data_IF_554187129127
#
_entry.id   IF_554187129127
#
_cell.length_a   1.000
_cell.length_b   1.000
_cell.length_c   1.000
_cell.angle_alpha   90.00
_cell.angle_beta   90.00
_cell.angle_gamma   90.00
#
_symmetry.space_group_name_H-M   'P 1'
#
loop_
_entity.id
_entity.type
_entity.pdbx_description
1 polymer ?
#
# COMPACT_ATOMS: atom_id res chain seq x y z
N UNK A 1 28.59 -23.45 -60.09
CA UNK A 1 29.83 -22.66 -60.83
C UNK A 1 29.07 -21.18 -60.84
N UNK A 2 28.68 -19.80 -59.43
CA UNK A 2 28.87 -18.29 -59.88
C UNK A 2 29.64 -17.84 -58.64
N UNK A 3 30.33 -17.31 -58.27
CA UNK A 3 30.93 -16.80 -57.32
C UNK A 3 29.92 -15.25 -56.68
N UNK A 4 29.62 -14.98 -55.85
CA UNK A 4 28.99 -14.00 -55.14
C UNK A 4 29.78 -13.53 -53.73
N UNK A 5 30.78 -12.53 -53.98
CA UNK A 5 32.00 -11.64 -52.73
C UNK A 5 30.85 -11.32 -51.74
N UNK A 6 31.24 -11.55 -50.67
CA UNK A 6 31.19 -11.06 -49.15
C UNK A 6 32.01 -9.24 -49.61
N UNK A 7 31.01 -8.56 -49.42
CA UNK A 7 31.71 -7.27 -48.75
C UNK A 7 31.43 -6.51 -47.46
N UNK A 8 31.92 -7.05 -46.47
CA UNK A 8 31.68 -7.35 -45.09
C UNK A 8 32.09 -5.22 -45.19
N UNK A 9 31.27 -4.43 -44.26
CA UNK A 9 31.37 -2.98 -44.05
C UNK A 9 31.23 -3.35 -42.66
N UNK A 10 32.17 -3.22 -41.83
CA UNK A 10 32.85 -2.71 -40.47
C UNK A 10 31.71 -1.49 -39.88
N UNK A 11 31.22 -1.36 -39.28
CA UNK A 11 30.22 0.09 -38.68
C UNK A 11 31.02 0.26 -37.59
N UNK A 12 31.46 0.89 -36.55
CA UNK A 12 32.16 0.89 -35.65
C UNK A 12 30.94 1.58 -34.78
N UNK A 13 30.30 0.56 -33.30
CA UNK A 13 29.36 0.99 -32.63
C UNK A 13 30.16 2.44 -31.61
N UNK A 14 29.70 3.30 -31.82
CA UNK A 14 30.16 4.36 -30.71
C UNK A 14 29.53 3.54 -29.16
N UNK A 15 30.63 3.11 -28.34
CA UNK A 15 30.19 3.30 -27.05
C UNK A 15 30.55 4.12 -26.49
N UNK A 16 29.18 5.13 -25.74
CA UNK A 16 29.38 6.38 -25.04
C UNK A 16 27.46 6.10 -24.42
N UNK A 17 27.27 6.15 -23.58
CA UNK A 17 26.11 7.22 -22.96
C UNK A 17 25.10 5.93 -22.01
N UNK A 18 25.56 5.15 -21.11
CA UNK A 18 24.96 4.61 -20.43
C UNK A 18 25.83 4.18 -18.82
N UNK A 19 25.92 5.34 -18.09
CA UNK A 19 26.67 5.30 -16.75
C UNK A 19 26.47 6.07 -15.84
N UNK A 20 24.90 6.74 -15.91
CA UNK A 20 24.83 8.19 -15.10
C UNK A 20 23.73 7.70 -14.23
N UNK A 21 22.50 6.83 -15.00
CA UNK A 21 21.32 5.91 -14.56
C UNK A 21 21.74 4.96 -12.89
N UNK A 22 22.41 4.12 -13.44
CA UNK A 22 23.10 3.54 -12.69
C UNK A 22 23.70 3.59 -11.12
N UNK A 23 24.31 4.63 -10.97
CA UNK A 23 25.03 5.09 -9.92
C UNK A 23 23.59 5.82 -8.95
N UNK A 24 22.75 6.21 -8.75
CA UNK A 24 21.70 7.00 -8.49
C UNK A 24 21.01 5.75 -7.77
N UNK A 25 20.40 4.98 -8.34
CA UNK A 25 19.74 3.59 -8.09
C UNK A 25 20.92 2.62 -7.03
N UNK A 26 21.92 2.22 -7.39
CA UNK A 26 23.08 1.66 -6.40
C UNK A 26 23.38 2.66 -5.00
N UNK A 27 22.97 3.95 -5.05
CA UNK A 27 22.76 4.55 -3.31
C UNK A 27 22.06 4.81 -2.81
N UNK A 28 20.78 4.65 -3.21
CA UNK A 28 19.23 4.03 -2.16
C UNK A 28 19.62 3.02 -1.87
N UNK A 29 20.00 1.75 -2.74
CA UNK A 29 20.01 0.46 -2.14
C UNK A 29 20.83 0.70 -0.85
N UNK A 30 21.98 1.11 -1.07
CA UNK A 30 23.15 0.97 -0.02
C UNK A 30 22.51 1.95 1.42
N UNK A 31 21.63 3.07 1.04
CA UNK A 31 21.19 3.72 2.37
C UNK A 31 19.85 2.65 2.92
N UNK A 32 19.45 2.15 2.21
CA UNK A 32 18.88 1.05 2.73
C UNK A 32 19.21 -0.09 3.33
N UNK A 33 20.13 -0.45 2.76
CA UNK A 33 21.23 -1.70 3.34
C UNK A 33 22.28 -1.23 5.09
N UNK A 34 22.30 -0.37 4.80
CA UNK A 34 23.24 1.01 5.63
C UNK A 34 22.47 0.80 7.25
N UNK A 35 20.74 0.87 6.80
CA UNK A 35 19.94 1.10 7.92
C UNK A 35 19.35 -0.06 8.71
N UNK A 36 19.68 -1.14 7.87
CA UNK A 36 19.26 -2.79 8.18
C UNK A 36 20.70 -3.35 8.98
N UNK A 37 21.81 -2.54 9.07
CA UNK A 37 22.96 -3.54 9.91
C UNK A 37 23.07 -3.28 10.97
N UNK A 38 22.49 -1.76 11.53
CA UNK A 38 22.97 -1.33 12.61
C UNK A 38 21.98 -1.83 13.77
N UNK A 39 20.98 -2.61 13.50
CA UNK A 39 19.76 -3.02 14.12
C UNK A 39 19.67 -4.81 14.57
N UNK A 40 20.79 -5.51 14.26
CA UNK A 40 20.35 -6.89 14.25
C UNK A 40 20.33 -7.60 16.08
N UNK A 41 20.98 -6.59 16.99
CA UNK A 41 21.16 -7.07 18.11
C UNK A 41 19.75 -7.18 19.24
N UNK A 42 19.29 -6.55 19.03
CA UNK A 42 18.05 -6.58 19.89
C UNK A 42 16.60 -7.77 19.71
N UNK A 43 17.28 -8.20 18.60
CA UNK A 43 15.51 -9.09 18.11
C UNK A 43 15.21 -10.44 18.60
N UNK A 44 16.30 -10.50 19.49
CA UNK A 44 16.35 -12.19 19.93
C UNK A 44 15.10 -12.21 21.14
N UNK A 45 15.10 -11.71 21.94
CA UNK A 45 14.05 -11.79 22.86
C UNK A 45 12.55 -11.36 22.42
N UNK A 46 12.16 -10.94 21.43
CA UNK A 46 10.97 -10.59 20.81
C UNK A 46 10.45 -11.94 19.90
N UNK A 47 10.56 -12.41 19.47
CA UNK A 47 10.73 -13.52 18.09
C UNK A 47 9.94 -15.00 19.15
N UNK A 48 10.63 -14.63 20.38
CA UNK A 48 9.94 -16.49 21.41
C UNK A 48 8.25 -16.25 21.55
N UNK A 49 8.17 -15.17 21.98
CA UNK A 49 6.92 -14.73 22.19
C UNK A 49 5.91 -14.38 21.17
N UNK A 50 6.13 -14.14 19.99
CA UNK A 50 5.30 -13.84 18.78
C UNK A 50 5.03 -15.29 18.14
N UNK A 51 5.82 -16.28 18.26
CA UNK A 51 5.58 -17.83 18.33
C UNK A 51 4.87 -18.53 18.50
N UNK A 52 5.14 -18.65 20.23
CA UNK A 52 3.67 -18.61 20.67
C UNK A 52 2.48 -18.28 20.54
N UNK A 53 2.81 -16.82 20.09
CA UNK A 53 0.90 -16.80 19.88
C UNK A 53 0.73 -17.13 18.61
N UNK A 54 1.31 -17.42 17.52
CA UNK A 54 1.14 -18.07 16.36
C UNK A 54 0.79 -19.88 16.55
N UNK A 55 1.69 -20.31 17.51
CA UNK A 55 1.04 -22.05 17.92
C UNK A 55 -0.21 -21.77 18.38
N UNK A 56 -0.75 -20.76 19.10
CA UNK A 56 -1.98 -20.63 19.46
C UNK A 56 -3.24 -20.78 18.83
N UNK A 57 -2.83 -19.77 17.44
CA UNK A 57 -3.83 -19.99 16.37
C UNK A 57 -3.81 -21.59 15.81
N UNK A 58 -2.65 -22.15 15.35
CA UNK A 58 -2.55 -23.04 14.34
C UNK A 58 -2.65 -24.90 15.44
N UNK A 59 -3.09 -24.76 16.69
CA UNK A 59 -4.02 -25.75 17.00
C UNK A 59 -5.35 -25.91 16.94
N UNK A 60 -5.64 -27.12 15.99
CA UNK A 60 -6.82 -27.36 16.18
C UNK A 60 -7.48 -27.63 17.73
N UNK A 61 -8.63 -27.22 17.68
CA UNK A 61 -9.71 -27.16 18.60
C UNK A 61 -9.48 -28.84 19.23
N UNK A 62 -8.96 -29.24 19.73
CA UNK A 62 -8.62 -30.72 20.66
C UNK A 62 -8.78 -31.14 21.61
N UNK A 63 -9.08 -29.94 22.17
CA UNK A 63 -10.03 -29.42 24.28
C UNK A 63 -10.92 -29.02 23.99
N UNK A 64 -12.12 -29.05 24.37
CA UNK A 64 -13.38 -28.55 24.54
C UNK A 64 -13.39 -26.79 25.26
N UNK A 65 -12.25 -26.15 24.98
CA UNK A 65 -12.20 -24.72 25.82
C UNK A 65 -13.63 -24.21 24.58
N UNK A 66 -14.77 -24.06 25.03
CA UNK A 66 -15.79 -22.93 24.65
C UNK A 66 -14.89 -21.83 25.50
N UNK A 67 -14.71 -20.97 23.84
CA UNK A 67 -14.42 -19.41 24.29
C UNK A 67 -15.52 -18.97 24.31
N UNK A 68 -16.49 -18.60 25.76
CA UNK A 68 -17.38 -17.82 25.68
C UNK A 68 -17.12 -16.34 25.87
N UNK A 69 -17.61 -15.93 24.15
CA UNK A 69 -17.06 -14.67 23.59
C UNK A 69 -17.51 -14.21 24.61
N UNK A 70 -16.50 -12.79 25.59
CA UNK A 70 -17.43 -11.58 26.34
C UNK A 70 -18.06 -10.93 25.34
N UNK A 71 -19.68 -10.39 25.81
CA UNK A 71 -20.58 -9.35 25.34
C UNK A 71 -19.47 -8.31 25.10
N UNK A 72 -19.05 -8.11 23.47
CA UNK A 72 -17.86 -6.99 23.08
C UNK A 72 -19.52 -5.37 23.45
N UNK A 73 -19.33 -5.04 24.42
CA UNK A 73 -19.56 -3.29 24.46
C UNK A 73 -18.21 -2.48 24.15
N UNK A 74 -18.13 -2.20 23.24
CA UNK A 74 -17.47 -0.80 22.70
C UNK A 74 -16.70 -0.60 22.88
N UNK A 75 -15.62 0.31 21.54
CA UNK A 75 -14.15 1.25 22.68
C UNK A 75 -14.69 2.16 23.41
N UNK A 76 -15.61 2.58 23.77
CA UNK A 76 -15.88 3.30 24.55
C UNK A 76 -15.74 3.14 26.02
N UNK A 77 -14.90 1.84 26.39
CA UNK A 77 -14.37 1.25 27.31
C UNK A 77 -13.46 1.08 27.83
N UNK A 78 -12.62 1.94 26.57
CA UNK A 78 -10.83 1.73 27.16
C UNK A 78 -10.51 2.98 28.46
N UNK A 79 -9.97 2.88 29.50
CA UNK A 79 -10.29 3.86 30.27
C UNK A 79 -9.17 4.53 29.68
N UNK A 80 -9.16 6.38 30.37
CA UNK A 80 -8.39 7.04 29.81
C UNK A 80 -7.10 7.19 29.75
N UNK A 81 -6.58 6.16 30.53
CA UNK A 81 -5.00 6.08 30.77
C UNK A 81 -4.61 5.02 29.66
N UNK A 82 -6.08 3.80 29.65
CA UNK A 82 -5.22 3.08 28.40
C UNK A 82 -5.33 4.05 26.72
N UNK A 83 -6.09 4.53 26.80
CA UNK A 83 -6.76 5.66 25.25
C UNK A 83 -5.59 6.66 25.61
N UNK A 84 -4.73 7.05 26.55
CA UNK A 84 -3.62 8.26 26.52
C UNK A 84 -2.30 7.10 26.19
N UNK A 85 -2.28 6.35 26.56
CA UNK A 85 -1.13 5.35 26.53
C UNK A 85 -0.77 4.66 24.89
N UNK A 86 -2.20 4.65 24.09
CA UNK A 86 -1.96 4.20 22.90
C UNK A 86 -2.45 4.78 22.17
N UNK A 87 -2.71 6.50 22.50
CA UNK A 87 -2.12 7.49 21.87
C UNK A 87 -1.01 8.03 21.80
N UNK A 88 -0.32 7.96 23.22
CA UNK A 88 1.59 8.24 23.22
C UNK A 88 2.13 7.33 22.32
N UNK A 89 1.74 6.23 22.10
CA UNK A 89 2.01 5.01 21.47
C UNK A 89 2.70 5.43 20.05
N UNK A 90 0.83 5.70 19.25
CA UNK A 90 0.95 5.96 18.01
C UNK A 90 1.33 7.06 17.42
N UNK A 91 1.65 8.22 18.11
CA UNK A 91 2.58 9.69 18.09
C UNK A 91 3.30 9.34 17.84
N UNK A 92 4.47 8.29 18.87
CA UNK A 92 5.70 7.91 18.79
C UNK A 92 6.20 6.96 17.49
N UNK A 93 5.01 6.13 16.76
CA UNK A 93 5.40 5.55 15.82
C UNK A 93 5.19 6.58 14.57
N UNK A 94 4.54 8.01 14.74
CA UNK A 94 4.24 8.13 13.38
C UNK A 94 5.62 9.59 13.32
N UNK A 95 6.29 9.73 14.32
CA UNK A 95 7.43 10.35 14.76
C UNK A 95 8.61 9.74 14.05
N UNK A 96 8.20 8.18 14.50
CA UNK A 96 9.71 7.34 14.00
C UNK A 96 9.78 7.09 12.26
N UNK A 97 8.53 6.93 11.44
CA UNK A 97 8.09 6.77 10.45
C UNK A 97 8.31 8.26 9.63
N UNK A 98 8.05 9.45 10.22
CA UNK A 98 8.32 10.65 9.62
C UNK A 98 10.07 11.05 9.81
N UNK A 99 10.60 10.65 10.76
CA UNK A 99 11.92 10.90 10.72
C UNK A 99 12.83 9.85 9.78
N UNK A 100 12.63 8.66 9.89
CA UNK A 100 13.11 7.82 8.91
C UNK A 100 12.70 7.83 7.33
N UNK A 101 11.42 8.29 6.91
CA UNK A 101 11.08 8.57 5.74
C UNK A 101 11.23 10.40 5.07
N UNK A 102 11.74 10.85 5.93
CA UNK A 102 11.71 12.84 5.64
C UNK A 102 12.60 12.86 4.00
N UNK A 103 13.18 12.19 4.48
CA UNK A 103 14.40 12.09 2.76
C UNK A 103 13.76 11.90 1.56
N UNK A 104 12.92 10.71 1.88
CA UNK A 104 12.39 9.97 0.57
C UNK A 104 11.52 10.98 -0.25
N UNK A 105 10.85 11.94 0.67
CA UNK A 105 10.23 13.23 0.01
C UNK A 105 11.14 14.11 -1.08
N UNK A 106 12.60 14.22 -0.36
CA UNK A 106 13.46 15.07 -0.71
C UNK A 106 13.55 14.70 -2.07
N UNK A 107 14.09 13.35 -2.32
CA UNK A 107 14.32 12.59 -3.22
C UNK A 107 13.43 12.61 -4.77
N UNK A 108 12.22 12.34 -4.50
CA UNK A 108 11.30 12.00 -5.27
C UNK A 108 10.84 13.56 -6.27
N UNK A 109 10.54 14.44 -5.32
CA UNK A 109 10.51 15.95 -5.78
C UNK A 109 11.70 15.98 -6.83
N UNK A 110 12.69 15.74 -6.75
CA UNK A 110 13.91 16.05 -7.45
C UNK A 110 13.79 15.42 -8.99
N UNK A 111 13.27 13.82 -8.78
CA UNK A 111 13.35 13.12 -10.15
C UNK A 111 11.64 13.40 -10.78
N UNK A 112 10.96 13.98 -10.20
CA UNK A 112 9.70 14.44 -10.61
C UNK A 112 9.95 15.51 -11.33
N UNK A 113 11.22 16.07 -11.55
CA UNK A 113 10.73 17.93 -12.10
C UNK A 113 11.96 17.22 -13.23
N UNK A 114 12.48 15.90 -13.67
CA UNK A 114 13.25 15.49 -15.11
C UNK A 114 12.32 14.28 -15.98
N UNK A 115 11.30 13.65 -15.03
CA UNK A 115 10.09 12.65 -15.72
C UNK A 115 9.52 13.73 -16.57
N UNK A 116 9.54 13.14 -17.93
CA UNK A 116 7.87 13.48 -19.22
C UNK A 116 7.30 13.12 -19.05
N UNK A 117 6.91 11.88 -18.28
CA UNK A 117 5.92 11.34 -18.20
C UNK A 117 5.35 11.27 -16.49
N UNK A 118 4.05 11.81 -16.66
CA UNK A 118 3.52 11.41 -14.71
C UNK A 118 3.62 10.37 -14.21
N UNK A 119 4.50 10.27 -13.01
CA UNK A 119 4.27 8.90 -12.29
C UNK A 119 3.71 9.29 -11.22
N UNK A 120 2.64 8.13 -10.88
CA UNK A 120 1.87 7.74 -9.92
C UNK A 120 3.03 7.48 -8.64
N UNK A 121 3.22 8.45 -7.56
CA UNK A 121 3.70 7.85 -6.28
C UNK A 121 3.01 6.73 -5.82
N UNK A 122 3.87 5.31 -5.92
CA UNK A 122 3.53 4.04 -5.33
C UNK A 122 3.66 3.61 -3.73
N UNK A 123 3.15 3.76 -2.50
CA UNK A 123 3.62 3.14 -1.65
C UNK A 123 3.34 1.93 -1.19
N UNK A 124 4.18 0.87 -0.54
CA UNK A 124 3.54 -0.50 -0.27
C UNK A 124 4.26 -0.70 1.12
N UNK A 125 2.97 -1.12 1.62
CA UNK A 125 3.18 -1.27 2.97
C UNK A 125 2.72 -3.17 3.28
N UNK A 126 3.92 -3.68 4.07
CA UNK A 126 4.11 -5.05 3.88
C UNK A 126 3.17 -5.34 5.03
N UNK A 127 2.73 -6.71 4.89
CA UNK A 127 2.22 -7.03 6.20
C UNK A 127 3.35 -7.27 7.71
N UNK A 128 2.47 -7.63 8.27
CA UNK A 128 3.31 -8.40 9.93
C UNK A 128 4.54 -8.81 9.70
N UNK A 129 4.82 -9.91 8.83
CA UNK A 129 6.31 -10.47 8.70
C UNK A 129 7.84 -9.63 8.61
N UNK A 130 7.01 -7.72 7.63
CA UNK A 130 7.93 -7.11 6.78
C UNK A 130 8.10 -7.50 5.94
N UNK A 131 9.40 -6.84 4.84
CA UNK A 131 9.88 -7.00 3.74
C UNK A 131 10.33 -8.40 3.44
N UNK A 132 9.78 -9.31 2.68
CA UNK A 132 9.95 -10.95 2.23
C UNK A 132 9.94 -10.43 0.45
N UNK A 133 10.79 -11.78 -0.20
CA UNK A 133 10.73 -11.69 -1.11
C UNK A 133 9.52 -11.42 -2.23
N UNK A 134 8.96 -11.77 -2.17
CA UNK A 134 7.22 -11.07 -2.80
C UNK A 134 6.95 -10.03 -2.41
N UNK A 135 7.20 -9.27 -1.85
CA UNK A 135 7.15 -7.79 -0.94
C UNK A 135 8.25 -7.18 -2.35
N UNK A 136 9.74 -7.49 -2.24
CA UNK A 136 10.40 -7.03 -3.01
C UNK A 136 9.80 -7.44 -4.96
N UNK A 137 9.78 -8.58 -4.87
CA UNK A 137 9.07 -8.97 -6.45
C UNK A 137 8.16 -7.78 -7.23
N UNK A 138 7.18 -7.47 -6.16
CA UNK A 138 6.18 -6.36 -6.50
C UNK A 138 6.77 -5.21 -6.47
N UNK A 139 7.54 -4.19 -5.41
CA UNK A 139 8.06 -3.36 -5.59
C UNK A 139 8.98 -3.20 -7.30
N UNK A 140 9.55 -4.30 -7.74
CA UNK A 140 10.36 -4.68 -9.16
C UNK A 140 9.13 -4.55 -9.93
N UNK A 141 8.05 -5.21 -9.96
CA UNK A 141 7.01 -4.78 -10.68
C UNK A 141 6.31 -3.61 -10.63
N UNK A 142 6.62 -2.90 -9.98
CA UNK A 142 5.75 -1.98 -9.94
C UNK A 142 6.77 -0.53 -9.73
N UNK A 143 7.00 0.11 -11.14
CA UNK A 143 8.27 1.37 -11.38
C UNK A 143 8.28 2.26 -10.20
N UNK A 144 8.89 2.87 -9.86
CA UNK A 144 8.75 4.03 -9.06
C UNK A 144 7.84 3.91 -7.63
N UNK A 145 7.96 2.53 -6.97
CA UNK A 145 7.67 2.25 -5.84
C UNK A 145 8.29 2.35 -4.78
N UNK A 146 7.80 3.12 -3.35
CA UNK A 146 8.68 2.86 -2.42
C UNK A 146 7.83 1.61 -1.28
N UNK A 147 8.69 0.95 -0.82
CA UNK A 147 8.15 0.07 0.82
C UNK A 147 8.73 0.61 1.55
N UNK A 148 7.45 0.79 2.11
CA UNK A 148 7.24 1.39 3.81
C UNK A 148 7.57 0.13 4.64
N UNK A 149 9.18 -0.11 5.11
CA UNK A 149 9.24 -1.38 5.75
C UNK A 149 8.79 -0.29 7.58
N UNK A 150 7.64 -1.24 8.08
CA UNK A 150 7.65 -0.62 9.58
C UNK A 150 7.97 -1.66 10.75
N UNK A 151 8.42 -2.81 10.26
CA UNK A 151 8.95 -4.28 10.72
C UNK A 151 8.96 -3.70 12.44
N UNK A 152 9.69 -2.39 12.41
CA UNK A 152 10.22 -1.80 13.86
C UNK A 152 9.36 -1.56 14.69
N UNK A 153 8.45 -0.52 14.06
CA UNK A 153 6.97 -0.13 14.93
C UNK A 153 5.72 -0.66 14.95
N UNK A 154 6.01 -2.52 14.91
CA UNK A 154 5.25 -3.22 14.93
C UNK A 154 4.83 -3.87 16.52
N UNK A 155 3.80 -3.71 16.85
CA UNK A 155 3.63 -4.18 18.29
C UNK A 155 3.32 -5.45 18.23
N UNK A 156 2.24 -6.09 19.17
CA UNK A 156 2.03 -7.55 18.92
C UNK A 156 0.50 -7.83 18.31
N UNK A 157 0.34 -9.11 18.21
CA UNK A 157 -1.07 -9.70 17.03
C UNK A 157 -2.32 -8.43 17.16
N UNK A 158 -2.41 -8.19 18.73
CA UNK A 158 -3.41 -7.23 18.68
C UNK A 158 -3.10 -5.91 18.69
N UNK A 159 -1.68 -5.37 18.17
CA UNK A 159 -2.00 -3.83 18.56
C UNK A 159 -1.64 -3.76 16.97
N UNK A 160 -1.22 -4.41 16.01
CA UNK A 160 -0.38 -4.66 14.57
C UNK A 160 -1.51 -3.51 13.79
N UNK A 161 -2.92 -3.54 14.07
CA UNK A 161 -3.99 -3.19 13.30
C UNK A 161 -3.69 -1.81 13.08
N UNK A 162 -3.38 -1.05 14.59
CA UNK A 162 -3.24 0.15 15.23
C UNK A 162 -2.16 0.87 14.74
N UNK A 163 -1.25 0.06 15.27
CA UNK A 163 0.33 0.31 15.03
C UNK A 163 0.59 1.02 13.13
N UNK A 164 -0.10 -0.35 12.21
CA UNK A 164 0.20 -0.03 10.92
C UNK A 164 -1.16 1.59 10.81
N UNK A 165 -2.10 1.10 11.11
CA UNK A 165 -3.09 2.60 10.96
C UNK A 165 -1.70 4.44 10.88
N UNK A 166 -1.65 4.25 11.99
CA UNK A 166 -0.29 5.30 12.79
C UNK A 166 0.70 5.26 11.46
N UNK A 167 0.99 3.97 10.97
CA UNK A 167 2.39 4.32 9.66
C UNK A 167 1.62 4.63 8.81
N UNK A 168 0.48 4.44 7.94
CA UNK A 168 -0.33 5.33 7.56
C UNK A 168 -0.76 6.43 7.02
N UNK A 169 -0.92 7.33 8.13
CA UNK A 169 -1.52 8.61 8.51
C UNK A 169 -0.12 9.26 8.50
N UNK A 170 0.95 8.96 8.98
CA UNK A 170 2.21 9.36 8.74
C UNK A 170 2.76 9.56 7.40
N UNK A 171 3.00 8.46 6.58
CA UNK A 171 3.32 8.59 4.70
C UNK A 171 2.47 9.30 4.19
N UNK A 172 1.00 9.59 4.77
CA UNK A 172 -0.22 10.33 4.19
C UNK A 172 0.30 11.76 4.28
N UNK A 173 0.75 11.98 5.67
CA UNK A 173 1.15 13.95 5.90
C UNK A 173 2.52 13.79 4.95
N UNK A 174 3.58 13.18 4.80
CA UNK A 174 4.54 13.41 4.14
C UNK A 174 4.75 13.38 2.40
N UNK A 175 3.20 12.91 2.09
CA UNK A 175 3.12 12.59 0.88
C UNK A 175 2.31 14.09 0.43
N UNK A 176 1.80 14.22 1.06
CA UNK A 176 0.62 15.65 1.24
C UNK A 176 1.89 16.79 0.84
N UNK A 177 3.00 17.05 2.20
CA UNK A 177 3.75 17.82 1.95
C UNK A 177 4.70 17.69 0.89
N UNK A 178 5.01 16.41 0.39
CA UNK A 178 5.43 16.58 -1.51
C UNK A 178 4.49 17.32 -2.92
N UNK A 179 3.94 16.95 -2.47
CA UNK A 179 2.14 17.38 -3.20
C UNK A 179 2.40 19.05 -3.73
N UNK A 180 2.29 19.10 -2.48
CA UNK A 180 2.10 20.77 -1.88
C UNK A 180 3.26 21.67 -2.19
N UNK A 181 4.62 20.82 -1.99
CA UNK A 181 5.91 21.21 -2.07
C UNK A 181 5.73 21.42 -4.11
N UNK A 182 5.31 20.85 -4.59
CA UNK A 182 5.30 20.47 -6.24
C UNK A 182 4.18 21.69 -6.61
N UNK A 183 3.17 21.30 -6.21
CA UNK A 183 2.21 22.43 -6.56
C UNK A 183 2.50 23.64 -6.70
N UNK A 184 2.91 24.11 -5.46
CA UNK A 184 3.86 25.40 -5.29
C UNK A 184 5.00 25.96 -6.28
N UNK A 185 6.01 24.96 -6.90
CA UNK A 185 6.68 25.12 -7.55
C UNK A 185 6.59 25.80 -8.45
N UNK A 186 5.28 24.67 -9.39
CA UNK A 186 5.02 24.77 -11.06
C UNK A 186 4.01 25.79 -11.05
N UNK A 187 3.54 26.49 -10.15
CA UNK A 187 2.64 27.90 -9.99
C UNK A 187 1.08 27.10 -10.67
N UNK A 188 1.01 26.06 -10.51
CA UNK A 188 0.17 24.98 -10.87
C UNK A 188 -1.23 25.34 -9.92
N UNK A 189 -2.41 25.37 -10.14
CA UNK A 189 -4.15 25.66 -9.06
C UNK A 189 -4.00 25.11 -8.35
N UNK A 190 -4.56 25.34 -7.21
CA UNK A 190 -5.02 24.63 -6.39
C UNK A 190 -5.44 23.10 -6.34
N UNK A 191 -5.08 22.41 -5.51
CA UNK A 191 -5.65 20.69 -5.76
C UNK A 191 -7.20 20.50 -4.52
N UNK A 192 -8.00 19.89 -5.35
CA UNK A 192 -9.31 19.95 -5.22
C UNK A 192 -9.37 18.08 -5.17
N UNK A 193 -10.06 17.11 -4.70
CA UNK A 193 -10.19 15.98 -4.67
C UNK A 193 -11.45 15.56 -5.78
N UNK A 194 -10.93 14.67 -6.62
CA UNK A 194 -12.01 14.21 -7.79
C UNK A 194 -13.15 13.42 -6.35
N UNK A 195 -12.63 12.91 -5.46
CA UNK A 195 -14.46 12.77 -4.41
C UNK A 195 -13.90 11.18 -3.85
N UNK A 196 -14.44 11.08 -2.52
CA UNK A 196 -15.15 9.67 -2.03
C UNK A 196 -16.34 9.38 -1.89
N UNK A 197 -17.03 8.18 -1.95
CA UNK A 197 -18.25 7.74 -1.91
C UNK A 197 -19.41 8.66 -1.02
N UNK A 198 -19.25 9.32 -0.23
CA UNK A 198 -19.92 10.22 0.59
C UNK A 198 -20.47 11.42 -0.09
N UNK A 199 -19.72 11.51 -1.34
CA UNK A 199 -20.13 12.76 -2.14
C UNK A 199 -21.09 11.43 -3.51
N UNK A 200 -22.44 12.40 -3.54
CA UNK A 200 -23.63 11.37 -4.44
C UNK A 200 -23.41 11.36 -5.68
N UNK A 201 -22.24 13.11 -6.04
CA UNK A 201 -22.13 13.16 -7.70
C UNK A 201 -21.25 13.02 -8.13
N UNK A 202 -20.78 12.48 -8.51
CA UNK A 202 -19.16 12.72 -9.17
C UNK A 202 -19.14 12.27 -11.14
N UNK A 203 -19.21 13.98 -11.27
CA UNK A 203 -19.46 13.95 -12.53
C UNK A 203 -17.32 13.82 -13.31
N UNK A 204 -17.09 12.85 -14.16
CA UNK A 204 -16.06 12.21 -14.44
C UNK A 204 -15.49 13.62 -15.20
N UNK A 205 -14.80 14.51 -15.03
CA UNK A 205 -14.03 15.51 -16.04
C UNK A 205 -12.88 14.19 -17.04
N UNK A 206 -13.20 15.30 -17.90
CA UNK A 206 -12.24 14.30 -19.32
C UNK A 206 -11.12 15.08 -19.61
N UNK A 207 -10.48 16.23 -19.19
CA UNK A 207 -9.27 16.69 -19.19
C UNK A 207 -8.58 16.34 -18.28
N UNK A 208 -7.39 15.56 -18.88
CA UNK A 208 -6.07 15.07 -18.43
C UNK A 208 -5.02 15.52 -18.38
N UNK A 209 -4.70 15.71 -16.85
CA UNK A 209 -2.84 15.79 -16.23
C UNK A 209 -3.12 15.21 -14.90
N UNK A 210 -3.54 13.56 -15.25
CA UNK A 210 -3.71 12.65 -13.52
C UNK A 210 -2.61 12.88 -12.87
N UNK A 211 -2.47 13.73 -11.74
CA UNK A 211 -2.01 13.96 -10.19
C UNK A 211 -2.90 12.56 -9.87
N UNK A 212 -1.97 11.38 -9.59
CA UNK A 212 -2.39 10.26 -8.36
C UNK A 212 -1.83 10.11 -7.38
N UNK A 213 -2.13 9.31 -6.64
CA UNK A 213 -1.48 8.79 -5.71
C UNK A 213 -1.54 7.18 -5.02
N UNK A 214 -0.88 6.47 -5.23
CA UNK A 214 -1.23 4.45 -4.35
C UNK A 214 -0.51 4.26 -3.73
N UNK A 215 -1.66 3.27 -2.80
CA UNK A 215 -1.28 2.77 -1.85
C UNK A 215 -1.53 1.37 -1.62
N UNK A 216 -0.47 0.11 -1.56
CA UNK A 216 -0.77 -0.59 -1.36
C UNK A 216 -0.59 -1.28 -0.69
N UNK A 217 -1.48 -1.94 0.02
CA UNK A 217 -1.44 -2.63 1.65
C UNK A 217 -1.60 -4.41 1.30
N UNK A 218 -0.65 -4.89 2.07
CA UNK A 218 -0.84 -6.02 2.30
C UNK A 218 -1.18 -6.83 3.62
N UNK A 219 -1.94 -7.85 3.52
CA UNK A 219 -2.17 -8.37 4.86
C UNK A 219 -2.97 -7.44 6.17
N UNK A 220 -2.16 -7.44 7.39
CA UNK A 220 -2.09 -6.04 7.97
C UNK A 220 -1.59 -4.81 7.79
N UNK A 221 -0.62 -4.76 6.57
CA UNK A 221 -0.19 -3.85 5.47
C UNK A 221 -1.63 -2.63 4.53
N UNK A 222 -2.85 -3.26 5.02
CA UNK A 222 -4.42 -3.07 4.95
C UNK A 222 -4.49 -1.83 5.34
N UNK A 223 -4.12 -1.52 6.70
CA UNK A 223 -4.56 -0.36 7.73
C UNK A 223 -3.84 0.34 7.26
N UNK A 224 -2.78 0.72 6.93
CA UNK A 224 -1.78 1.74 6.93
C UNK A 224 -2.10 2.21 5.32
N UNK A 225 -2.56 1.22 4.84
CA UNK A 225 -2.61 1.96 3.30
C UNK A 225 -4.26 2.90 3.14
N UNK A 226 -5.16 2.04 3.85
CA UNK A 226 -6.25 2.74 3.95
C UNK A 226 -6.29 3.52 4.68
N UNK A 227 -5.27 3.83 5.60
CA UNK A 227 -5.51 5.06 7.11
C UNK A 227 -4.63 5.98 6.12
N UNK A 228 -3.93 5.94 5.06
CA UNK A 228 -3.30 6.96 4.30
C UNK A 228 -4.23 7.86 3.41
N UNK A 229 -4.35 6.86 2.34
CA UNK A 229 -5.93 7.15 1.93
C UNK A 229 -7.23 7.93 2.23
N UNK A 230 -7.36 7.57 3.47
CA UNK A 230 -8.45 8.50 4.85
C UNK A 230 -8.17 9.75 4.54
N UNK A 231 -6.60 9.54 5.05
CA UNK A 231 -6.50 11.04 5.71
C UNK A 231 -6.00 11.79 4.27
N UNK A 232 -5.44 11.53 3.22
CA UNK A 232 -5.21 12.49 2.04
C UNK A 232 -6.79 12.78 1.53
N UNK A 233 -7.89 12.32 1.31
CA UNK A 233 -9.14 12.69 1.33
C UNK A 233 -9.62 13.36 2.01
N UNK A 234 -9.47 13.29 3.49
CA UNK A 234 -10.04 14.17 3.82
C UNK A 234 -9.26 15.60 4.40
N UNK A 235 -8.10 15.33 3.80
CA UNK A 235 -7.34 17.48 3.89
C UNK A 235 -7.86 17.75 2.52
N UNK A 236 -7.41 16.85 1.76
CA UNK A 236 -8.58 17.60 0.44
C UNK A 236 -9.62 18.10 0.38
N UNK A 237 -10.87 16.87 1.18
CA UNK A 237 -12.09 17.86 1.00
C UNK A 237 -12.43 19.02 2.24
N UNK A 238 -11.34 19.07 3.07
CA UNK A 238 -11.42 20.28 4.08
C UNK A 238 -11.00 21.60 2.85
N UNK A 239 -10.11 20.97 2.32
CA UNK A 239 -9.15 22.55 1.40
C UNK A 239 -10.48 23.01 0.74
N UNK A 240 -11.42 21.97 -0.21
CA UNK A 240 -12.22 22.65 -1.09
C UNK A 240 -13.18 23.43 -0.82
N UNK A 241 -13.44 22.97 0.66
CA UNK A 241 -14.87 23.39 1.20
C UNK A 241 -14.61 24.78 1.60
N UNK A 242 -13.70 25.52 1.89
CA UNK A 242 -12.78 26.67 2.35
C UNK A 242 -13.22 27.49 0.99
N UNK A 243 -13.44 27.02 -0.10
CA UNK A 243 -13.51 28.34 -1.12
C UNK A 243 -14.54 27.91 -2.60
N UNK A 244 -15.71 27.85 -1.89
CA UNK A 244 -17.13 28.05 -2.62
C UNK A 244 -17.54 28.95 -2.87
N UNK A 245 -17.32 29.82 -2.47
CA UNK A 245 -17.51 31.33 -3.01
C UNK A 245 -16.84 31.82 -4.50
N UNK A 246 -15.62 31.30 -5.01
CA UNK A 246 -15.41 32.29 -6.30
C UNK A 246 -14.76 30.44 -6.93
N UNK A 247 -15.72 30.30 -8.21
CA UNK A 247 -15.94 29.15 -9.22
C UNK A 247 -14.91 29.62 -9.97
N UNK A 248 -13.90 28.99 -10.33
CA UNK A 248 -12.78 29.08 -11.17
C UNK A 248 -12.75 27.48 -11.70
N UNK A 249 -12.93 26.90 -12.73
CA UNK A 249 -13.67 25.38 -13.55
C UNK A 249 -12.30 24.70 -13.41
N UNK A 250 -10.96 25.17 -13.07
CA UNK A 250 -9.89 24.58 -13.55
C UNK A 250 -8.96 23.72 -12.33
N UNK A 251 -10.13 23.21 -11.13
CA UNK A 251 -9.81 22.90 -10.19
C UNK A 251 -8.95 20.85 -10.22
N UNK A 252 -7.76 21.58 -10.17
CA UNK A 252 -7.00 19.86 -10.64
C UNK A 252 -7.49 19.14 -9.58
N UNK A 253 -7.35 17.78 -9.49
CA UNK A 253 -8.27 16.49 -8.73
C UNK A 253 -7.34 15.36 -8.62
N UNK A 254 -6.85 15.52 -7.12
CA UNK A 254 -5.97 14.18 -6.93
C UNK A 254 -6.47 12.61 -6.53
N UNK A 255 -6.10 11.98 -7.04
CA UNK A 255 -6.93 10.87 -7.33
C UNK A 255 -5.92 10.06 -6.60
N UNK A 256 -7.20 8.87 -5.44
CA UNK A 256 -6.49 8.13 -4.60
C UNK A 256 -6.87 6.90 -4.73
N UNK A 257 -5.83 6.10 -5.59
CA UNK A 257 -5.66 4.51 -5.74
C UNK A 257 -5.59 4.01 -4.04
N UNK A 258 -5.92 2.73 -4.24
CA UNK A 258 -5.97 1.99 -3.05
C UNK A 258 -6.02 0.28 -3.90
N UNK A 259 -4.96 -0.30 -3.86
CA UNK A 259 -4.98 -2.22 -3.67
C UNK A 259 -4.89 -2.48 -2.36
N UNK A 260 -5.82 -3.58 -2.05
CA UNK A 260 -5.32 -4.32 -1.39
C UNK A 260 -5.18 -5.90 -1.21
N UNK A 261 -4.51 -6.20 -1.16
CA UNK A 261 -3.26 -7.33 -1.38
C UNK A 261 -3.73 -8.87 0.09
N UNK A 262 -4.94 -9.30 -0.04
CA UNK A 262 -5.34 -10.50 1.03
C UNK A 262 -5.50 -9.79 2.40
N UNK A 263 -6.25 -8.20 2.31
CA UNK A 263 -5.82 -7.44 4.15
C UNK A 263 -6.41 -7.80 4.52
N UNK A 264 -5.44 -8.37 6.18
CA UNK A 264 -6.29 -8.62 7.48
C UNK A 264 -7.60 -7.51 7.87
N UNK A 265 -8.25 -7.75 8.33
CA UNK A 265 -9.82 -7.09 8.59
C UNK A 265 -9.90 -6.92 9.89
N UNK A 266 -9.39 -7.43 10.37
CA UNK A 266 -10.08 -7.66 12.69
C UNK A 266 -8.35 -6.25 12.93
N UNK A 267 -9.11 -5.43 13.42
CA UNK A 267 -8.92 -4.22 14.58
C UNK A 267 -8.61 -4.74 15.61
N UNK A 268 -7.27 -5.74 16.15
CA UNK A 268 -7.08 -6.25 17.27
C UNK A 268 -8.98 -6.91 17.78
N UNK A 269 -8.50 -7.40 18.63
CA UNK A 269 -10.28 -7.57 19.32
C UNK A 269 -11.39 -6.47 19.06
N UNK A 270 -11.34 -5.60 19.83
CA UNK A 270 -12.07 -4.52 19.10
C UNK A 270 -12.77 -3.99 18.18
N UNK A 271 -12.53 -4.82 17.15
CA UNK A 271 -12.69 -4.20 16.00
C UNK A 271 -12.65 -5.55 14.74
N UNK A 272 -13.46 -6.74 15.07
CA UNK A 272 -12.95 -7.64 14.38
C UNK A 272 -13.52 -7.72 12.69
N UNK A 273 -14.27 -6.78 12.32
CA UNK A 273 -14.90 -6.23 11.22
C UNK A 273 -14.78 -5.18 11.08
N UNK A 274 -13.51 -4.36 11.43
CA UNK A 274 -13.03 -2.47 10.51
C UNK A 274 -12.36 -2.89 9.33
N UNK A 275 -11.87 -3.63 8.29
CA UNK A 275 -11.80 -3.77 7.55
C UNK A 275 -13.14 -3.87 6.61
N UNK A 276 -13.59 -4.63 7.03
CA UNK A 276 -14.86 -5.05 6.26
C UNK A 276 -15.82 -3.65 5.78
N UNK A 277 -16.31 -2.86 7.13
CA UNK A 277 -16.44 -1.28 7.59
C UNK A 277 -16.28 -0.47 7.08
N UNK A 278 -14.80 0.11 6.53
CA UNK A 278 -14.22 1.00 6.64
C UNK A 278 -13.03 1.24 4.98
N UNK A 279 -12.74 -0.12 4.92
CA UNK A 279 -11.26 -0.43 3.91
C UNK A 279 -11.89 0.18 2.66
N UNK A 280 -11.32 1.16 1.82
CA UNK A 280 -11.81 1.42 0.35
C UNK A 280 -12.60 2.91 0.11
N UNK A 281 -13.32 2.85 1.40
CA UNK A 281 -14.16 3.86 1.76
C UNK A 281 -13.78 5.27 1.27
N UNK A 282 -12.75 5.83 1.17
CA UNK A 282 -12.05 7.20 0.87
C UNK A 282 -11.27 6.87 -0.17
N UNK A 283 -10.77 6.25 -0.57
CA UNK A 283 -10.34 6.10 -1.86
C UNK A 283 -10.82 6.64 -2.95
N UNK A 284 -10.22 7.39 -4.16
CA UNK A 284 -11.14 7.42 -5.72
C UNK A 284 -11.33 6.02 -6.36
N UNK A 285 -10.29 4.73 -6.75
CA UNK A 285 -10.10 3.39 -6.66
C UNK A 285 -9.83 2.84 -6.07
N UNK A 286 -10.91 1.43 -5.51
CA UNK A 286 -10.24 0.35 -4.10
C UNK A 286 -10.20 -1.09 -4.83
N UNK A 287 -9.31 -1.99 -5.34
CA UNK A 287 -9.69 -3.38 -5.62
C UNK A 287 -8.92 -4.09 -4.24
N UNK A 288 -9.41 -5.22 -4.17
CA UNK A 288 -8.91 -6.07 -3.61
C UNK A 288 -8.35 -7.43 -4.16
N UNK A 289 -7.68 -8.25 -4.36
CA UNK A 289 -6.94 -9.40 -4.82
C UNK A 289 -7.53 -9.95 -3.68
N UNK A 290 -7.97 -10.92 -3.58
CA UNK A 290 -8.61 -12.19 -2.72
C UNK A 290 -8.10 -13.66 -2.70
N UNK A 291 -7.96 -14.42 -1.94
CA UNK A 291 -8.17 -15.87 -2.18
C UNK A 291 -9.17 -16.30 -0.68
N UNK A 292 -10.15 -17.01 -1.46
CA UNK A 292 -11.46 -17.42 -0.44
C UNK A 292 -10.97 -18.75 0.97
N UNK A 293 -9.66 -19.31 0.28
CA UNK A 293 -9.33 -20.37 0.92
C UNK A 293 -8.24 -19.97 1.94
N UNK A 294 -7.70 -19.05 1.92
CA UNK A 294 -6.85 -18.51 3.19
C UNK A 294 -7.54 -18.73 4.57
N UNK A 295 -6.83 -19.68 5.61
CA UNK A 295 -6.90 -20.08 6.53
C UNK A 295 -6.93 -19.18 7.87
N UNK A 296 -6.39 -17.41 7.36
CA UNK A 296 -6.33 -16.85 8.08
C UNK A 296 -7.84 -16.14 8.44
N UNK A 297 -8.11 -15.63 9.66
CA UNK A 297 -9.57 -15.07 9.71
C UNK A 297 -9.61 -14.08 9.19
N UNK A 298 -10.49 -13.65 8.90
CA UNK A 298 -11.21 -12.11 8.33
C UNK A 298 -10.54 -11.44 7.06
N UNK A 299 -9.97 -12.44 6.55
CA UNK A 299 -8.95 -12.40 4.97
C UNK A 299 -9.89 -12.48 3.44
N UNK A 300 -10.35 -13.75 4.03
CA UNK A 300 -11.45 -14.72 2.91
C UNK A 300 -12.52 -14.06 2.65
N UNK A 301 -13.22 -12.66 3.07
CA UNK A 301 -14.69 -11.99 2.25
C UNK A 301 -14.37 -10.70 1.80
N UNK A 302 -14.65 -10.77 0.69
CA UNK A 302 -14.88 -9.61 -0.24
C UNK A 302 -15.70 -8.51 0.40
N UNK A 303 -14.87 -7.50 -0.01
CA UNK A 303 -15.22 -5.81 0.65
C UNK A 303 -15.82 -5.13 -0.21
N UNK A 304 -16.65 -4.38 1.01
CA UNK A 304 -17.78 -3.84 0.00
C UNK A 304 -17.60 -2.69 -0.42
N UNK A 305 -16.87 -1.94 -0.33
CA UNK A 305 -16.19 -0.83 -1.00
C UNK A 305 -15.09 -0.79 -1.74
N UNK A 306 -14.78 -2.40 -2.25
CA UNK A 306 -13.55 -2.52 -3.30
C UNK A 306 -14.35 -3.59 -4.63
N UNK A 307 -13.36 -3.13 -5.83
CA UNK A 307 -13.59 -3.65 -6.97
C UNK A 307 -13.18 -5.36 -6.42
N UNK A 308 -13.22 -6.33 -6.19
CA UNK A 308 -12.79 -7.41 -5.39
C UNK A 308 -12.40 -8.68 -6.63
N UNK A 309 -11.06 -8.73 -6.92
CA UNK A 309 -10.70 -9.69 -8.15
C UNK A 309 -10.29 -11.24 -7.14
N UNK A 310 -11.71 -12.12 -7.28
CA UNK A 310 -11.37 -13.52 -6.24
C UNK A 310 -10.19 -14.49 -7.09
N UNK A 311 -8.99 -14.66 -6.84
CA UNK A 311 -8.20 -15.42 -7.72
C UNK A 311 -7.76 -16.71 -6.82
N UNK A 312 -8.95 -17.22 -6.10
CA UNK A 312 -9.20 -18.47 -5.19
C UNK A 312 -9.04 -19.62 -6.55
N UNK A 313 -8.92 -19.87 -7.62
CA UNK A 313 -9.59 -20.70 -8.88
C UNK A 313 -8.34 -20.40 -9.98
N UNK A 314 -7.49 -19.44 -10.02
CA UNK A 314 -6.51 -18.80 -11.19
C UNK A 314 -5.66 -19.92 -11.16
N UNK A 315 -6.01 -20.35 -12.66
CA UNK A 315 -5.01 -21.30 -13.13
C UNK A 315 -3.60 -21.05 -12.62
N UNK A 316 -3.00 -19.78 -12.18
CA UNK A 316 -1.41 -19.62 -12.07
C UNK A 316 -1.41 -20.22 -10.87
N UNK A 317 -2.24 -20.35 -10.12
CA UNK A 317 -1.91 -21.11 -8.64
C UNK A 317 -1.64 -22.07 -8.60
N UNK A 318 -0.96 -22.92 -9.40
CA UNK A 318 -0.90 -24.08 -9.54
C UNK A 318 0.35 -24.45 -9.52
N UNK A 319 1.05 -23.03 -10.04
CA UNK A 319 2.26 -23.62 -9.61
C UNK A 319 3.08 -22.31 -9.07
N UNK A 320 2.04 -21.89 -8.11
CA UNK A 320 2.40 -20.68 -6.95
C UNK A 320 3.12 -21.98 -6.11
N UNK A 321 4.63 -21.51 -5.26
CA UNK A 321 5.41 -22.01 -4.89
C UNK A 321 5.58 -21.20 -3.77
N UNK A 322 5.24 -21.88 -2.07
CA UNK A 322 4.95 -20.75 -0.72
C UNK A 322 6.63 -20.86 -0.51
N UNK A 323 6.55 -19.43 0.12
CA UNK A 323 7.58 -19.28 0.87
C UNK A 323 8.37 -20.34 2.25
N UNK A 324 9.38 -20.57 2.69
CA UNK A 324 9.24 -21.15 4.09
C UNK A 324 9.03 -20.36 5.28
N UNK A 325 7.78 -20.82 5.72
CA UNK A 325 7.30 -20.31 7.02
C UNK A 325 5.78 -19.65 6.42
N UNK A 326 5.50 -19.41 4.94
CA UNK A 326 4.05 -18.85 5.13
C UNK A 326 3.16 -19.79 4.36
N UNK A 327 2.39 -19.05 4.07
CA UNK A 327 0.90 -19.37 3.71
C UNK A 327 0.26 -19.63 2.35
N UNK A 328 -0.91 -19.81 1.95
CA UNK A 328 -1.64 -19.62 0.55
C UNK A 328 -2.51 -17.70 1.14
N UNK A 329 -1.95 -17.56 2.06
CA UNK A 329 -2.30 -16.02 2.02
C UNK A 329 -1.36 -15.08 1.36
N UNK A 330 -0.01 -15.90 0.88
CA UNK A 330 0.82 -14.94 -0.19
C UNK A 330 0.02 -14.77 -2.00
N UNK A 331 -0.65 -15.67 -1.87
CA UNK A 331 -0.98 -15.71 -3.03
C UNK A 331 -1.53 -14.92 -3.69
N UNK A 332 -2.26 -13.66 -3.56
CA UNK A 332 -2.90 -12.32 -3.84
C UNK A 332 -1.90 -11.64 -3.99
N UNK A 333 -0.70 -11.53 -3.51
CA UNK A 333 0.39 -11.01 -3.52
C UNK A 333 1.18 -11.00 -4.68
N UNK A 334 1.82 -12.72 -4.74
CA UNK A 334 2.01 -13.02 -6.10
C UNK A 334 1.59 -13.01 -7.28
N UNK A 335 -0.26 -13.02 -7.46
CA UNK A 335 -1.14 -12.98 -8.29
C UNK A 335 -0.75 -11.45 -8.85
N UNK A 336 -0.54 -10.66 -7.85
CA UNK A 336 -1.30 -9.30 -8.38
C UNK A 336 0.27 -8.59 -9.14
N UNK A 337 1.56 -9.19 -8.33
CA UNK A 337 2.61 -8.77 -9.14
C UNK A 337 3.31 -9.59 -10.19
N UNK A 338 2.57 -10.35 -10.46
CA UNK A 338 3.27 -11.39 -11.86
C UNK A 338 2.47 -11.23 -12.77
N UNK A 339 0.87 -11.73 -12.54
CA UNK A 339 0.06 -11.54 -13.60
C UNK A 339 -0.83 -9.84 -13.61
N UNK A 340 -1.82 -9.55 -12.87
CA UNK A 340 -2.46 -8.70 -12.56
C UNK A 340 -1.51 -7.15 -13.27
N UNK A 341 -0.41 -6.70 -12.70
CA UNK A 341 -0.10 -5.58 -13.05
C UNK A 341 1.09 -5.39 -14.10
N UNK A 342 1.32 -6.69 -14.49
CA UNK A 342 2.21 -6.96 -15.90
C UNK A 342 0.87 -6.83 -17.54
N UNK A 343 0.01 -7.44 -16.88
CA UNK A 343 -1.55 -7.35 -17.84
C UNK A 343 -1.99 -6.09 -18.54
N UNK A 344 -2.09 -5.18 -16.80
CA UNK A 344 -2.48 -4.36 -17.26
C UNK A 344 -1.96 -2.97 -17.74
N UNK A 345 -0.99 -3.26 -17.32
CA UNK A 345 -0.01 -1.99 -17.86
C UNK A 345 -0.28 -0.62 -16.71
N UNK A 346 -0.23 -0.62 -16.09
CA UNK A 346 -0.83 0.76 -15.23
C UNK A 346 -0.38 2.28 -15.61
N UNK A 347 -1.00 3.11 -15.91
CA UNK A 347 -0.96 3.83 -15.15
C UNK A 347 -2.02 4.85 -15.13
N UNK A 348 -3.47 4.26 -15.09
CA UNK A 348 -5.01 5.27 -15.16
C UNK A 348 -5.97 4.22 -14.81
N UNK A 349 -5.73 3.67 -13.70
CA UNK A 349 -6.98 2.73 -13.44
C UNK A 349 -8.70 3.88 -12.83
N UNK A 350 -8.78 3.86 -14.15
CA UNK A 350 -9.83 4.69 -14.57
C UNK A 350 -11.08 4.84 -13.66
N UNK A 351 -11.57 5.40 -12.47
CA UNK A 351 -12.76 4.71 -11.49
C UNK A 351 -13.98 4.22 -11.93
N UNK A 352 -14.30 4.53 -13.62
CA UNK A 352 -15.25 4.04 -14.15
C UNK A 352 -15.08 2.26 -14.73
N UNK A 353 -13.77 1.85 -14.37
CA UNK A 353 -13.91 0.17 -14.59
C UNK A 353 -13.40 -0.64 -13.43
N UNK A 354 -13.44 0.17 -12.12
CA UNK A 354 -13.71 -0.83 -10.58
C UNK A 354 -15.04 -0.72 -10.02
N UNK A 355 -16.13 -1.13 -10.47
CA UNK A 355 -17.35 -0.71 -9.55
C UNK A 355 -17.23 -1.34 -8.16
N UNK A 356 -17.64 -1.06 -7.24
CA UNK A 356 -17.08 -0.94 -5.61
C UNK A 356 -17.96 -2.18 -5.13
N UNK A 357 -18.28 -2.98 -5.01
CA UNK A 357 -19.02 -4.32 -4.28
C UNK A 357 -19.19 -5.27 -5.23
N UNK A 358 -18.43 -5.07 -6.30
CA UNK A 358 -18.38 -6.09 -7.44
C UNK A 358 -17.14 -7.24 -7.21
N UNK A 359 -17.92 -8.81 -7.34
CA UNK A 359 -16.42 -9.52 -6.78
C UNK A 359 -16.34 -10.14 -8.32
N UNK A 360 -15.50 -10.31 -9.16
CA UNK A 360 -14.90 -11.04 -10.12
C UNK A 360 -14.32 -12.25 -9.75
N UNK A 361 -14.56 -13.37 -10.32
CA UNK A 361 -13.82 -14.69 -10.25
C UNK A 361 -12.30 -14.87 -11.56
N UNK A 362 -11.49 -15.11 -10.61
CA UNK A 362 -10.12 -15.40 -12.21
C UNK A 362 -10.42 -17.24 -12.12
N UNK A 363 -10.71 -17.63 -13.32
CA UNK A 363 -10.85 -18.84 -13.76
C UNK A 363 -10.39 -19.44 -15.00
#
# INVERSE_FOLDING_TARGET
MSKYNEKTTAFPLSSSTISVSNRARARTTRANLFVIRRRQLKGVLIQTLELLSLISFLLPSVWGFTWTTPSMKSMNNLSSAEELLLRSRLEKIKEGIRRDYSSLILSNAAEMKLSTKPKIPTFIFPGAGGVDGLVLELQASIPNSEIIDWKEYRGTLLTAGYDSEAVGEAIAELALKQIDRYSNINGNGKITNSGGYENKELKSSTTSSFSGIRFIGISVGGFAANAAATVIHRQIAKTSRREDAESNDDNQTLDVHLVLLDPFCGRGFLGPNYGRDNFGKYATSAIQILNTDDPVPTTNDPLPYCYCLDVTEAPEKQDFVLLPGDSMHSWPLAYFARHYYKDYQDPNLASATFPRGVVEKVS
#
